data_IF_199542351510
#
_entry.id   IF_199542351510
#
_cell.length_a   1.000
_cell.length_b   1.000
_cell.length_c   1.000
_cell.angle_alpha   90.00
_cell.angle_beta   90.00
_cell.angle_gamma   90.00
#
_symmetry.space_group_name_H-M   'P 1'
#
loop_
_entity.id
_entity.type
_entity.pdbx_description
1 polymer ?
#
# COMPACT_ATOMS: atom_id res chain seq x y z
N UNK A 1 -0.62 23.22 -18.92
CA UNK A 1 0.73 23.05 -18.61
C UNK A 1 1.65 23.15 -19.37
N UNK A 2 2.41 24.28 -18.79
CA UNK A 2 3.67 23.89 -19.75
C UNK A 2 4.66 23.01 -19.65
N UNK A 3 5.81 22.35 -20.90
CA UNK A 3 6.29 21.24 -20.90
C UNK A 3 7.55 22.15 -19.65
N UNK A 4 7.52 23.32 -18.91
CA UNK A 4 8.46 24.15 -18.63
C UNK A 4 8.09 23.80 -17.20
N UNK A 5 6.83 24.10 -16.58
CA UNK A 5 5.90 23.68 -15.29
C UNK A 5 5.67 22.71 -14.81
N UNK A 6 6.13 21.06 -15.98
CA UNK A 6 5.75 19.96 -15.69
C UNK A 6 7.52 19.40 -15.14
N UNK A 7 8.15 20.08 -15.83
CA UNK A 7 9.84 19.47 -15.34
C UNK A 7 10.07 20.24 -14.22
N UNK A 8 9.72 21.46 -13.41
CA UNK A 8 9.96 22.01 -12.67
C UNK A 8 9.28 20.91 -11.09
N UNK A 9 8.08 20.41 -11.68
CA UNK A 9 7.17 19.93 -10.49
C UNK A 9 7.74 18.40 -10.18
N UNK A 10 8.05 17.80 -11.58
CA UNK A 10 8.71 16.50 -11.43
C UNK A 10 10.55 16.61 -11.10
N UNK A 11 11.36 17.56 -11.39
CA UNK A 11 11.96 17.98 -10.70
C UNK A 11 12.39 18.03 -8.98
N UNK A 12 11.54 18.52 -8.75
CA UNK A 12 11.01 19.45 -7.08
C UNK A 12 10.70 17.87 -6.44
N UNK A 13 9.96 16.93 -7.32
CA UNK A 13 9.50 15.77 -6.50
C UNK A 13 10.71 14.37 -6.23
N UNK A 14 11.59 14.56 -7.52
CA UNK A 14 13.15 13.84 -7.75
C UNK A 14 13.61 14.47 -6.44
N UNK A 15 14.11 15.14 -6.35
CA UNK A 15 15.25 15.95 -5.17
C UNK A 15 14.68 15.08 -4.22
N UNK A 16 12.97 15.94 -3.57
CA UNK A 16 12.79 15.34 -2.46
C UNK A 16 12.86 13.83 -2.08
N UNK A 17 12.17 12.88 -2.87
CA UNK A 17 12.54 11.76 -2.96
C UNK A 17 14.27 11.58 -2.43
N UNK A 18 15.22 11.88 -3.20
CA UNK A 18 16.88 11.87 -3.05
C UNK A 18 17.11 12.37 -2.00
N UNK A 19 16.68 13.49 -1.19
CA UNK A 19 16.96 13.85 0.33
C UNK A 19 16.19 13.07 1.03
N UNK A 20 15.04 12.33 0.82
CA UNK A 20 14.34 12.10 1.99
C UNK A 20 15.72 10.28 2.14
N UNK A 21 15.41 10.09 1.27
CA UNK A 21 16.61 8.76 0.61
C UNK A 21 17.59 8.81 1.49
N UNK A 22 18.55 10.19 1.07
CA UNK A 22 19.72 10.42 1.16
C UNK A 22 19.56 11.24 3.04
N UNK A 23 18.62 11.22 3.77
CA UNK A 23 18.55 11.31 5.15
C UNK A 23 18.69 10.19 5.68
N UNK A 24 17.68 9.10 5.28
CA UNK A 24 17.29 8.17 6.08
C UNK A 24 18.86 7.20 5.54
N UNK A 25 19.50 7.04 4.55
CA UNK A 25 20.80 6.67 4.38
C UNK A 25 21.87 7.18 5.49
N UNK A 26 21.96 8.45 6.06
CA UNK A 26 22.38 9.25 6.78
C UNK A 26 22.60 9.06 7.77
N UNK A 27 20.82 8.57 8.50
CA UNK A 27 20.90 7.90 9.83
C UNK A 27 20.97 7.01 10.03
N UNK A 28 20.93 6.23 8.87
CA UNK A 28 20.99 4.47 9.44
C UNK A 28 22.81 4.16 9.28
N UNK A 29 23.68 5.05 8.63
CA UNK A 29 25.01 5.12 8.67
C UNK A 29 25.72 5.50 9.51
N UNK A 30 25.10 7.12 10.16
CA UNK A 30 25.59 7.18 11.51
C UNK A 30 25.54 6.71 12.42
N UNK A 31 24.35 6.07 13.12
CA UNK A 31 23.29 4.96 13.98
C UNK A 31 24.77 3.51 13.58
N UNK A 32 24.88 3.32 12.40
CA UNK A 32 26.33 2.14 12.21
C UNK A 32 27.33 2.27 12.56
N UNK A 33 27.75 3.78 12.50
CA UNK A 33 29.23 4.03 12.64
C UNK A 33 29.18 4.62 14.05
N UNK A 34 28.30 5.14 14.89
CA UNK A 34 28.31 5.76 16.34
C UNK A 34 27.80 5.07 17.55
N UNK A 35 27.17 4.14 17.02
CA UNK A 35 26.38 2.83 17.98
C UNK A 35 27.61 1.88 18.73
N UNK A 36 27.74 2.11 19.90
CA UNK A 36 28.40 1.26 20.75
C UNK A 36 28.03 -0.75 19.90
N UNK A 37 28.81 -1.47 19.31
CA UNK A 37 28.89 -2.59 18.99
C UNK A 37 29.12 -3.53 20.19
N UNK A 38 27.96 -3.99 20.59
CA UNK A 38 27.88 -4.88 21.80
C UNK A 38 27.23 -6.41 21.27
N UNK A 39 28.10 -7.04 20.34
CA UNK A 39 27.28 -8.26 20.09
C UNK A 39 27.36 -9.19 21.15
N UNK A 40 26.61 -10.12 21.05
CA UNK A 40 26.26 -11.32 22.33
C UNK A 40 25.75 -12.05 21.40
N UNK A 41 25.25 -13.53 21.39
CA UNK A 41 24.37 -14.48 21.09
C UNK A 41 23.14 -14.54 21.49
N UNK A 42 23.04 -14.32 22.93
CA UNK A 42 21.23 -13.93 23.52
C UNK A 42 21.27 -12.47 22.90
N UNK A 43 21.49 -11.62 22.56
CA UNK A 43 21.20 -10.31 21.51
C UNK A 43 20.35 -10.12 20.37
N UNK A 44 21.02 -11.49 19.55
CA UNK A 44 21.63 -12.04 18.30
C UNK A 44 20.15 -13.15 17.99
N UNK A 45 19.90 -13.37 18.81
CA UNK A 45 18.99 -14.36 18.84
C UNK A 45 17.08 -13.74 18.94
N UNK A 46 15.99 -14.52 18.67
CA UNK A 46 14.56 -14.22 18.63
C UNK A 46 14.35 -13.90 19.90
N UNK A 47 13.61 -12.85 19.61
CA UNK A 47 12.50 -12.68 21.67
C UNK A 47 11.14 -13.75 21.42
N UNK A 48 11.47 -14.65 22.83
CA UNK A 48 10.21 -15.10 22.52
C UNK A 48 10.08 -15.33 24.56
N UNK A 49 9.99 -13.92 24.84
CA UNK A 49 9.77 -13.61 26.30
C UNK A 49 10.80 -14.27 27.58
N UNK A 50 11.72 -14.78 26.72
CA UNK A 50 12.68 -15.55 27.88
C UNK A 50 13.08 -16.74 27.97
N UNK A 51 11.95 -17.81 26.53
CA UNK A 51 12.64 -19.07 26.43
C UNK A 51 13.28 -19.15 25.11
N UNK A 52 14.45 -19.99 24.91
CA UNK A 52 15.12 -20.37 23.73
C UNK A 52 14.20 -20.49 22.59
N UNK A 53 14.17 -19.47 20.86
CA UNK A 53 13.55 -19.25 20.40
C UNK A 53 13.83 -20.84 19.76
N UNK A 54 12.23 -21.39 19.08
CA UNK A 54 11.22 -22.53 18.46
C UNK A 54 12.66 -22.60 17.11
N UNK A 55 13.64 -23.98 16.93
CA UNK A 55 14.04 -23.22 15.59
C UNK A 55 12.97 -23.35 14.21
N UNK A 56 11.76 -23.35 14.09
CA UNK A 56 10.27 -24.12 13.29
C UNK A 56 9.32 -23.43 13.81
N UNK A 57 9.37 -22.04 13.11
CA UNK A 57 7.59 -21.71 13.75
C UNK A 57 6.93 -21.51 12.05
N UNK A 58 6.54 -22.79 11.50
CA UNK A 58 5.64 -22.22 10.44
C UNK A 58 4.22 -21.61 10.47
N UNK A 59 4.42 -20.40 10.17
CA UNK A 59 3.44 -19.27 10.87
C UNK A 59 2.20 -19.86 9.56
N UNK A 60 1.17 -20.05 10.38
CA UNK A 60 0.11 -20.18 9.79
C UNK A 60 -0.13 -19.44 8.80
N UNK A 61 0.12 -18.95 7.24
CA UNK A 61 -0.50 -18.41 6.72
C UNK A 61 -1.90 -18.31 6.29
N UNK A 62 -2.62 -17.73 6.79
CA UNK A 62 -4.08 -17.47 6.89
C UNK A 62 -4.68 -16.97 5.25
N UNK A 63 -5.07 -18.03 4.15
CA UNK A 63 -5.67 -17.25 3.11
C UNK A 63 -6.59 -16.02 2.94
N UNK A 64 -7.17 -15.77 4.21
CA UNK A 64 -7.70 -13.90 4.44
C UNK A 64 -7.07 -13.04 4.11
N UNK A 65 -5.51 -12.79 4.23
CA UNK A 65 -4.49 -11.65 4.04
C UNK A 65 -4.79 -12.17 2.54
N UNK A 66 -4.67 -13.22 1.71
CA UNK A 66 -4.87 -13.14 -0.13
C UNK A 66 -5.92 -12.43 -0.55
N UNK A 67 -7.33 -13.51 0.19
CA UNK A 67 -8.57 -12.40 -0.11
C UNK A 67 -8.64 -10.60 -0.04
N UNK A 68 -7.94 -10.27 1.33
CA UNK A 68 -8.00 -8.77 1.06
C UNK A 68 -7.41 -8.41 0.26
N UNK A 69 -6.03 -8.68 0.04
CA UNK A 69 -5.14 -8.04 -1.05
C UNK A 69 -5.78 -8.41 -2.24
N UNK A 70 -6.80 -9.36 -2.62
CA UNK A 70 -7.45 -9.32 -4.02
C UNK A 70 -8.32 -8.23 -4.21
N UNK A 71 -9.48 -8.17 -3.16
CA UNK A 71 -10.46 -7.42 -3.13
C UNK A 71 -9.83 -5.94 -2.90
N UNK A 72 -8.93 -5.67 -2.51
CA UNK A 72 -8.35 -4.16 -2.75
C UNK A 72 -7.48 -3.97 -3.97
N UNK A 73 -7.08 -4.88 -4.71
CA UNK A 73 -6.92 -4.40 -6.06
C UNK A 73 -7.37 -4.26 -6.94
N UNK A 74 -8.76 -5.56 -6.57
CA UNK A 74 -10.15 -4.84 -7.85
C UNK A 74 -10.20 -3.22 -7.22
N UNK A 75 -10.65 -3.02 -5.82
CA UNK A 75 -10.67 -1.43 -5.72
C UNK A 75 -10.02 -0.58 -6.20
N UNK A 76 -8.69 -0.86 -6.19
CA UNK A 76 -7.29 0.51 -6.96
C UNK A 76 -7.77 0.26 -8.22
N UNK A 77 -8.05 -1.11 -9.11
CA UNK A 77 -8.07 -0.31 -10.36
C UNK A 77 -9.62 0.45 -10.95
N UNK A 78 -10.63 -0.03 -9.83
CA UNK A 78 -12.00 0.87 -9.84
C UNK A 78 -11.73 2.32 -9.60
N UNK A 79 -10.75 2.52 -8.92
CA UNK A 79 -10.12 4.46 -8.80
C UNK A 79 -9.54 4.61 -10.04
N UNK A 80 -8.18 3.55 -10.65
CA UNK A 80 -7.74 4.16 -11.87
C UNK A 80 -8.79 4.42 -13.12
N UNK A 81 -10.08 4.13 -13.32
CA UNK A 81 -11.14 4.02 -14.29
C UNK A 81 -12.06 5.81 -13.17
N UNK A 82 -12.50 5.55 -11.98
CA UNK A 82 -12.98 6.98 -11.70
C UNK A 82 -12.12 8.24 -11.64
N UNK A 83 -10.74 7.87 -11.69
CA UNK A 83 -9.85 9.37 -11.56
C UNK A 83 -10.08 10.27 -13.10
N UNK A 84 -9.78 9.58 -14.35
CA UNK A 84 -10.20 9.86 -15.41
C UNK A 84 -11.56 10.40 -15.81
N UNK A 85 -12.68 9.35 -15.48
CA UNK A 85 -14.30 9.91 -15.35
C UNK A 85 -14.34 11.20 -14.89
N UNK A 86 -14.01 11.46 -13.92
CA UNK A 86 -14.27 12.79 -12.28
C UNK A 86 -13.39 13.78 -13.19
N UNK A 87 -12.47 13.59 -13.93
CA UNK A 87 -11.66 14.67 -14.10
C UNK A 87 -11.89 15.15 -15.47
N UNK A 88 -12.46 14.43 -16.40
CA UNK A 88 -12.95 14.92 -17.77
C UNK A 88 -13.72 14.80 -18.49
N UNK A 89 -14.68 13.61 -17.56
CA UNK A 89 -15.76 12.50 -18.08
C UNK A 89 -17.51 13.61 -17.56
N UNK A 90 -16.92 14.14 -16.27
CA UNK A 90 -18.17 14.69 -15.54
C UNK A 90 -18.79 15.75 -16.25
N UNK A 91 -18.42 16.31 -17.44
CA UNK A 91 -19.09 17.62 -17.69
C UNK A 91 -19.75 16.57 -19.59
N UNK A 92 -19.19 14.90 -19.96
CA UNK A 92 -19.56 14.89 -21.12
C UNK A 92 -20.95 14.38 -21.07
N UNK A 93 -21.67 13.84 -22.30
CA UNK A 93 -23.09 13.70 -22.68
C UNK A 93 -23.69 12.78 -21.06
N UNK A 94 -25.11 12.73 -20.92
CA UNK A 94 -25.62 12.44 -19.70
C UNK A 94 -25.04 10.55 -19.67
N UNK A 95 -24.88 10.17 -21.10
CA UNK A 95 -25.04 8.47 -20.70
C UNK A 95 -23.34 8.05 -19.91
N UNK A 96 -22.64 8.91 -20.10
CA UNK A 96 -21.49 8.78 -19.29
C UNK A 96 -21.67 8.88 -18.12
N UNK A 97 -22.16 9.77 -17.57
CA UNK A 97 -22.56 10.01 -15.85
C UNK A 97 -23.64 8.05 -15.67
N UNK A 98 -24.17 8.06 -16.20
CA UNK A 98 -25.13 7.09 -15.95
C UNK A 98 -24.26 5.50 -16.36
N UNK A 99 -23.02 5.47 -16.76
CA UNK A 99 -22.35 4.27 -16.88
C UNK A 99 -21.02 4.00 -16.38
N UNK A 100 -21.33 5.42 -15.91
CA UNK A 100 -20.28 5.13 -14.28
C UNK A 100 -21.14 5.00 -13.33
N UNK A 101 -22.48 5.10 -12.87
CA UNK A 101 -23.21 5.34 -11.82
C UNK A 101 -23.52 3.26 -11.60
N UNK A 102 -23.55 2.71 -13.24
CA UNK A 102 -24.08 1.69 -13.02
C UNK A 102 -22.52 0.81 -12.93
N UNK A 103 -21.31 1.10 -13.50
CA UNK A 103 -20.36 0.46 -13.08
C UNK A 103 -19.63 0.48 -11.47
N UNK A 104 -19.87 1.55 -11.14
CA UNK A 104 -20.12 1.77 -9.15
C UNK A 104 -20.69 0.77 -8.42
N UNK A 105 -22.32 0.50 -9.45
CA UNK A 105 -22.75 -0.36 -8.38
C UNK A 105 -22.77 -1.54 -8.67
N UNK A 106 -22.16 -2.20 -9.76
CA UNK A 106 -21.84 -3.60 -10.17
C UNK A 106 -20.55 -3.70 -9.19
N UNK A 107 -19.53 -3.11 -8.85
CA UNK A 107 -18.74 -3.40 -7.80
C UNK A 107 -18.83 -3.02 -6.50
N UNK A 108 -19.71 -2.22 -6.09
CA UNK A 108 -20.80 -2.35 -4.95
C UNK A 108 -21.22 -3.62 -4.32
N UNK A 109 -21.97 -3.79 -5.35
CA UNK A 109 -22.51 -5.21 -5.27
C UNK A 109 -21.57 -6.59 -5.02
N UNK A 110 -20.27 -6.64 -5.97
CA UNK A 110 -19.44 -7.22 -5.15
C UNK A 110 -19.09 -7.24 -4.11
N UNK A 111 -19.11 -6.17 -3.66
CA UNK A 111 -18.32 -5.84 -2.30
C UNK A 111 -19.35 -6.38 -0.94
N UNK A 112 -20.84 -6.19 -1.37
CA UNK A 112 -21.91 -6.44 -0.54
C UNK A 112 -22.06 -7.79 -0.63
N UNK A 113 -21.73 -8.75 -1.78
CA UNK A 113 -21.89 -9.93 -1.37
C UNK A 113 -20.85 -10.67 -1.12
N UNK A 114 -19.22 -9.55 -0.66
CA UNK A 114 -18.29 -10.69 -0.16
C UNK A 114 -18.57 -10.37 1.29
N UNK A 115 -19.08 -9.30 1.82
CA UNK A 115 -19.70 -9.50 2.99
C UNK A 115 -20.47 -9.77 3.25
N UNK A 116 -21.66 -9.94 3.31
CA UNK A 116 -22.90 -10.82 3.01
C UNK A 116 -21.82 -12.36 3.48
N UNK A 117 -20.96 -12.95 2.68
CA UNK A 117 -20.77 -14.41 2.99
C UNK A 117 -19.19 -13.91 3.55
N UNK A 118 -19.45 -12.89 4.55
CA UNK A 118 -18.23 -12.99 5.75
C UNK A 118 -16.91 -12.94 5.59
N UNK A 119 -16.11 -12.87 4.24
CA UNK A 119 -14.71 -12.95 3.44
C UNK A 119 -14.40 -11.56 4.42
N UNK A 120 -14.99 -10.84 4.49
CA UNK A 120 -14.40 -9.71 5.51
C UNK A 120 -14.40 -9.58 6.85
N UNK A 121 -14.62 -11.46 7.13
CA UNK A 121 -14.68 -11.39 8.94
C UNK A 121 -13.10 -11.56 9.20
N UNK A 122 -12.78 -10.87 10.11
CA UNK A 122 -11.64 -10.82 11.23
C UNK A 122 -11.67 -11.49 12.66
N UNK A 123 -11.84 -13.23 11.86
CA UNK A 123 -12.24 -14.03 13.36
C UNK A 123 -11.10 -15.10 13.63
#
# INVERSE_FOLDING_TARGET
MSIEELTVNYTAVVIAAIAGFGAMAIMFGASYILAPKRRSELKDMPYECGIPPSPYSWSQLHVRYYIFAILFLIFDIEAVFLFPWALIFVNAIDAVFYEMLIFIAILFFGLMYGWKKGVLQWR
#
